data_IF_218795151952
#
_entry.id   IF_218795151952
#
_cell.length_a   1.000
_cell.length_b   1.000
_cell.length_c   1.000
_cell.angle_alpha   90.00
_cell.angle_beta   90.00
_cell.angle_gamma   90.00
#
_symmetry.space_group_name_H-M   'P 1'
#
loop_
_entity.id
_entity.type
_entity.pdbx_description
1 polymer ?
#
# COMPACT_ATOMS: atom_id res chain seq x y z
N UNK A 1 -46.16 -27.05 -12.56
CA UNK A 1 -44.30 -26.88 -12.34
C UNK A 1 -44.06 -25.29 -12.58
N UNK A 2 -44.35 -24.98 -13.63
CA UNK A 2 -44.38 -23.52 -14.35
C UNK A 2 -44.64 -22.76 -13.76
N UNK A 3 -46.40 -22.41 -13.34
CA UNK A 3 -46.75 -21.47 -12.68
C UNK A 3 -46.49 -21.14 -11.02
N UNK A 4 -45.57 -21.80 -10.28
CA UNK A 4 -44.88 -21.26 -9.69
C UNK A 4 -43.90 -20.33 -9.67
N UNK A 5 -43.33 -20.75 -10.73
CA UNK A 5 -42.01 -19.91 -11.05
C UNK A 5 -42.58 -18.23 -11.54
N UNK A 6 -43.45 -18.13 -12.58
CA UNK A 6 -44.18 -17.07 -13.28
C UNK A 6 -44.49 -16.20 -11.69
N UNK A 7 -44.73 -16.53 -11.09
CA UNK A 7 -45.77 -15.58 -9.49
C UNK A 7 -43.95 -15.16 -8.85
N UNK A 8 -43.10 -16.12 -8.68
CA UNK A 8 -42.12 -15.34 -8.20
C UNK A 8 -41.30 -14.32 -8.70
N UNK A 9 -41.27 -14.93 -10.13
CA UNK A 9 -40.56 -13.60 -11.32
C UNK A 9 -41.67 -12.33 -10.86
N UNK A 10 -42.66 -12.20 -11.04
CA UNK A 10 -43.20 -10.91 -10.96
C UNK A 10 -43.50 -10.26 -9.46
N UNK A 11 -43.48 -10.75 -8.33
CA UNK A 11 -43.02 -10.49 -7.36
C UNK A 11 -41.81 -9.44 -7.06
N UNK A 12 -40.72 -10.72 -8.16
CA UNK A 12 -39.19 -9.87 -7.32
C UNK A 12 -39.47 -8.65 -8.98
N UNK A 13 -39.92 -8.53 -9.89
CA UNK A 13 -39.93 -7.04 -10.53
C UNK A 13 -40.83 -5.95 -10.00
N UNK A 14 -41.87 -6.52 -9.32
CA UNK A 14 -42.34 -5.19 -8.46
C UNK A 14 -41.64 -4.94 -7.59
N UNK A 15 -41.25 -5.93 -6.68
CA UNK A 15 -40.23 -5.62 -5.92
C UNK A 15 -38.96 -4.15 -5.84
N UNK A 16 -38.33 -4.51 -6.75
CA UNK A 16 -37.53 -3.76 -7.82
C UNK A 16 -38.30 -2.42 -7.74
N UNK A 17 -39.28 -2.80 -8.84
CA UNK A 17 -40.02 -1.08 -9.04
C UNK A 17 -40.27 -0.27 -8.03
N UNK A 18 -40.51 -0.37 -6.77
CA UNK A 18 -40.84 0.53 -5.52
C UNK A 18 -39.83 0.76 -4.94
N UNK A 19 -38.46 -0.15 -4.84
CA UNK A 19 -37.71 0.48 -4.55
C UNK A 19 -37.11 1.78 -5.34
N UNK A 20 -36.95 1.36 -6.70
CA UNK A 20 -36.35 2.77 -7.41
C UNK A 20 -37.25 4.09 -7.65
N UNK A 21 -38.79 3.69 -7.03
CA UNK A 21 -39.57 4.71 -7.09
C UNK A 21 -39.22 5.25 -5.61
N UNK A 22 -39.00 4.99 -4.47
CA UNK A 22 -38.50 5.20 -3.14
C UNK A 22 -37.78 5.86 -3.57
N UNK A 23 -36.46 5.75 -4.27
CA UNK A 23 -34.89 6.43 -4.02
C UNK A 23 -35.69 7.23 -4.98
N UNK A 24 -36.43 7.63 -6.48
CA UNK A 24 -36.47 8.90 -7.20
C UNK A 24 -37.15 9.78 -6.10
N UNK A 25 -37.82 9.66 -5.37
CA UNK A 25 -39.00 10.78 -4.26
C UNK A 25 -38.16 11.53 -2.67
N UNK A 26 -36.81 11.35 -3.09
CA UNK A 26 -35.74 12.13 -1.82
C UNK A 26 -35.34 12.92 -2.08
N UNK A 27 -35.50 13.80 -3.44
CA UNK A 27 -34.61 15.18 -3.77
C UNK A 27 -36.00 15.92 -3.33
N UNK A 28 -35.82 16.66 -1.83
CA UNK A 28 -36.46 17.75 -1.24
C UNK A 28 -35.25 18.73 -1.42
N UNK A 29 -35.96 19.60 -2.60
CA UNK A 29 -35.70 21.18 -2.70
C UNK A 29 -35.85 21.95 -1.95
N UNK A 30 -34.77 21.97 -0.62
CA UNK A 30 -34.75 23.22 0.34
C UNK A 30 -34.50 24.34 -0.25
N UNK A 31 -35.73 25.15 -0.59
CA UNK A 31 -35.59 26.58 -1.24
C UNK A 31 -35.11 27.53 0.09
N UNK A 32 -33.84 27.58 -0.09
CA UNK A 32 -33.11 28.36 1.02
C UNK A 32 -32.97 29.76 0.40
N UNK A 33 -33.88 31.04 0.68
CA UNK A 33 -34.59 32.14 0.48
C UNK A 33 -33.22 32.71 1.05
N UNK A 34 -32.23 33.35 0.40
CA UNK A 34 -31.12 34.28 0.61
C UNK A 34 -31.72 35.90 0.50
N UNK A 35 -32.28 36.45 1.26
CA UNK A 35 -32.54 37.85 0.93
C UNK A 35 -32.34 38.29 2.73
N UNK A 36 -31.14 39.43 2.49
CA UNK A 36 -30.64 40.19 3.01
C UNK A 36 -29.70 40.05 4.37
N UNK A 37 -28.51 40.22 3.90
CA UNK A 37 -26.90 40.78 3.90
C UNK A 37 -26.06 41.36 3.17
N UNK A 38 -26.48 42.47 2.94
CA UNK A 38 -25.52 43.49 2.49
C UNK A 38 -24.70 44.11 3.30
N UNK A 39 -23.41 43.37 3.35
CA UNK A 39 -22.07 43.97 3.51
C UNK A 39 -21.47 43.97 2.77
N UNK A 40 -20.73 45.31 2.24
CA UNK A 40 -19.42 46.05 1.57
C UNK A 40 -18.55 45.67 2.27
N UNK A 41 -17.91 45.03 1.00
CA UNK A 41 -16.31 44.86 1.60
C UNK A 41 -15.70 43.58 0.99
N UNK A 42 -15.60 43.71 -0.17
CA UNK A 42 -14.24 43.43 -0.85
C UNK A 42 -12.84 42.77 -0.12
N UNK A 43 -12.98 41.72 -0.67
CA UNK A 43 -11.40 41.24 -1.59
C UNK A 43 -11.74 40.36 -2.61
N UNK A 44 -11.70 40.73 -3.74
CA UNK A 44 -12.41 39.98 -4.89
C UNK A 44 -10.71 38.89 -4.87
N UNK A 45 -10.02 38.08 -4.17
CA UNK A 45 -9.23 37.24 -4.69
C UNK A 45 -8.99 35.93 -5.11
N UNK A 46 -9.88 35.67 -6.59
CA UNK A 46 -9.37 34.81 -7.45
C UNK A 46 -8.26 34.73 -7.27
N UNK A 47 -7.78 34.25 -6.09
CA UNK A 47 -6.40 33.53 -6.02
C UNK A 47 -7.01 31.80 -6.35
N UNK A 48 -7.26 31.75 -7.25
CA UNK A 48 -7.15 30.13 -7.80
C UNK A 48 -6.04 29.65 -6.97
N UNK A 49 -5.92 28.61 -5.81
CA UNK A 49 -4.82 28.15 -5.04
C UNK A 49 -5.04 26.73 -6.19
N UNK A 50 -3.88 26.89 -7.14
CA UNK A 50 -3.85 26.00 -7.46
C UNK A 50 -3.28 24.92 -6.95
N UNK A 51 -4.22 23.81 -6.36
CA UNK A 51 -3.83 23.06 -5.50
C UNK A 51 -3.20 21.99 -6.49
N UNK A 52 -1.49 21.75 -6.03
CA UNK A 52 -1.15 21.22 -6.72
C UNK A 52 -1.20 19.43 -5.84
N UNK A 53 -1.10 19.18 -6.75
CA UNK A 53 -1.17 17.65 -6.48
C UNK A 53 -0.14 17.34 -6.33
N UNK A 54 0.54 17.44 -5.12
CA UNK A 54 1.55 16.88 -4.86
C UNK A 54 1.43 15.25 -4.97
N UNK A 55 1.30 14.54 -5.65
CA UNK A 55 1.82 13.10 -5.69
C UNK A 55 2.03 12.20 -4.92
N UNK A 56 1.65 11.61 -4.19
CA UNK A 56 2.03 10.89 -3.43
C UNK A 56 4.03 10.26 -3.95
N UNK A 57 4.82 10.81 -2.99
CA UNK A 57 6.06 10.07 -3.26
C UNK A 57 6.21 9.11 -2.71
N UNK A 58 7.08 8.16 -3.28
CA UNK A 58 7.47 6.39 -2.66
C UNK A 58 8.76 6.84 -1.56
N UNK A 59 7.89 6.59 -0.33
CA UNK A 59 9.15 6.90 0.81
C UNK A 59 9.91 5.26 1.11
N UNK A 60 10.97 5.37 2.08
CA UNK A 60 11.65 4.17 2.53
C UNK A 60 10.89 3.37 3.52
N UNK A 61 10.63 2.42 3.51
CA UNK A 61 10.15 1.19 4.63
C UNK A 61 10.34 1.71 5.79
N UNK A 62 11.31 2.49 6.23
CA UNK A 62 11.89 2.92 7.40
C UNK A 62 11.89 4.55 7.66
N UNK A 63 12.17 5.23 8.95
CA UNK A 63 13.12 6.59 9.23
C UNK A 63 13.94 6.59 9.72
N UNK A 64 14.26 5.86 10.21
CA UNK A 64 15.71 5.57 10.76
C UNK A 64 16.77 5.83 9.81
N UNK A 65 17.69 6.89 9.87
CA UNK A 65 19.04 6.97 9.16
C UNK A 65 19.90 5.81 9.15
N UNK A 66 20.11 5.70 10.44
CA UNK A 66 21.41 4.68 11.06
C UNK A 66 20.67 3.05 9.60
N UNK A 67 19.66 2.94 9.24
CA UNK A 67 19.30 1.58 8.51
C UNK A 67 20.10 1.59 7.57
N UNK A 68 21.02 0.67 6.99
CA UNK A 68 21.06 0.98 5.86
C UNK A 68 21.09 -0.94 4.52
N UNK A 69 21.01 -1.35 3.68
CA UNK A 69 21.10 -2.12 2.95
C UNK A 69 22.30 -2.98 3.76
N UNK A 70 21.75 -3.96 3.80
CA UNK A 70 22.56 -5.39 4.46
C UNK A 70 22.50 -6.29 3.10
N UNK A 71 21.55 -6.60 1.76
CA UNK A 71 21.36 -7.28 1.23
C UNK A 71 20.54 -6.74 0.22
N UNK A 72 21.39 -6.86 -0.95
CA UNK A 72 20.19 -5.94 -2.36
C UNK A 72 19.57 -6.88 -3.17
N UNK A 73 18.69 -6.10 -3.92
CA UNK A 73 18.08 -6.63 -4.69
C UNK A 73 18.76 -7.22 -6.10
N UNK A 74 18.55 -8.71 -6.48
CA UNK A 74 19.36 -9.54 -7.59
C UNK A 74 18.89 -8.47 -9.02
N UNK A 75 20.36 -8.24 -9.50
CA UNK A 75 20.15 -7.55 -10.96
C UNK A 75 21.43 -8.63 -11.94
N UNK A 76 20.27 -9.66 -12.46
CA UNK A 76 20.82 -10.10 -13.91
C UNK A 76 22.11 -9.37 -14.28
N UNK A 77 21.96 -7.98 -14.72
CA UNK A 77 22.97 -7.25 -15.39
C UNK A 77 24.12 -6.56 -14.78
N UNK A 78 24.35 -6.95 -13.03
CA UNK A 78 24.60 -6.39 -12.29
C UNK A 78 26.42 -6.84 -12.66
N UNK A 79 27.80 -6.49 -12.12
CA UNK A 79 28.49 -7.55 -12.13
C UNK A 79 28.85 -8.82 -11.08
N UNK A 80 29.43 -9.56 -11.47
CA UNK A 80 29.51 -10.58 -10.49
C UNK A 80 29.38 -10.60 -9.04
N UNK A 81 30.20 -9.59 -8.60
CA UNK A 81 30.89 -9.57 -7.08
C UNK A 81 28.98 -9.10 -6.41
N UNK A 82 28.22 -8.01 -7.24
CA UNK A 82 27.08 -7.82 -6.74
C UNK A 82 26.23 -8.92 -6.97
N UNK A 83 26.00 -9.63 -8.07
CA UNK A 83 25.38 -11.07 -7.85
C UNK A 83 25.16 -11.86 -7.21
N UNK A 84 26.58 -12.12 -6.50
CA UNK A 84 26.62 -12.93 -5.39
C UNK A 84 26.38 -12.07 -4.13
N UNK A 85 26.70 -10.96 -4.05
CA UNK A 85 25.91 -10.22 -2.38
C UNK A 85 24.51 -10.13 -2.55
N UNK A 86 24.52 -10.69 -3.33
CA UNK A 86 22.52 -10.41 -3.66
C UNK A 86 22.15 -11.88 -3.47
N UNK A 87 22.56 -12.95 -3.38
CA UNK A 87 22.09 -14.55 -2.72
C UNK A 87 22.05 -14.59 -1.47
N UNK A 88 20.76 -15.12 -1.26
CA UNK A 88 20.24 -15.42 0.26
C UNK A 88 20.77 -17.34 0.55
N UNK A 89 21.35 -17.29 1.34
CA UNK A 89 21.69 -18.83 1.50
C UNK A 89 20.67 -19.51 1.97
N UNK A 90 20.70 -20.76 2.17
CA UNK A 90 19.38 -21.01 2.78
C UNK A 90 19.73 -23.05 2.57
N UNK A 91 19.66 -24.16 3.62
CA UNK A 91 19.84 -25.16 3.58
C UNK A 91 20.54 -25.65 2.29
N UNK A 92 22.00 -24.95 1.55
CA UNK A 92 21.97 -25.97 1.00
C UNK A 92 22.30 -24.94 -0.53
N UNK A 93 21.16 -24.35 -0.63
CA UNK A 93 21.21 -23.84 -1.92
C UNK A 93 20.94 -22.32 -2.31
N UNK A 94 21.49 -21.63 -2.93
CA UNK A 94 21.58 -20.36 -3.43
C UNK A 94 19.99 -19.37 -3.73
N UNK A 95 19.77 -18.55 -3.26
CA UNK A 95 18.16 -18.21 -3.79
C UNK A 95 18.12 -16.72 -4.10
N UNK A 96 18.02 -15.96 -5.27
CA UNK A 96 18.02 -15.04 -6.19
C UNK A 96 17.29 -14.09 -4.85
N UNK A 97 17.27 -13.03 -4.24
CA UNK A 97 16.80 -11.92 -3.78
C UNK A 97 15.88 -11.19 -4.64
N UNK A 98 14.16 -11.43 -4.53
CA UNK A 98 13.51 -10.52 -5.19
C UNK A 98 13.21 -8.96 -4.65
N UNK A 99 13.64 -8.75 -3.32
CA UNK A 99 13.67 -7.44 -2.67
C UNK A 99 15.01 -6.94 -1.65
N UNK A 100 14.87 -6.49 -0.99
CA UNK A 100 16.40 -5.65 -0.82
C UNK A 100 15.98 -5.92 1.25
N UNK A 101 16.69 -6.47 1.74
CA UNK A 101 16.98 -6.41 3.20
C UNK A 101 17.75 -5.45 3.84
N UNK A 102 17.35 -4.49 4.47
CA UNK A 102 17.77 -3.49 5.67
C UNK A 102 17.66 -3.77 6.83
N UNK A 103 19.06 -3.09 7.73
CA UNK A 103 19.53 -2.94 8.88
C UNK A 103 20.32 -2.20 9.41
N UNK A 104 20.10 -1.93 10.66
CA UNK A 104 21.31 -0.87 11.61
C UNK A 104 21.40 -2.10 12.86
N UNK A 105 21.04 -3.23 12.40
CA UNK A 105 22.02 -4.22 13.78
C UNK A 105 21.15 -4.36 15.04
N UNK A 106 20.00 -3.21 15.35
CA UNK A 106 18.92 -3.16 15.99
C UNK A 106 17.38 -3.33 15.80
N UNK A 107 16.41 -3.41 16.29
CA UNK A 107 14.88 -3.64 15.95
C UNK A 107 14.80 -1.78 15.64
N UNK A 108 14.09 -1.12 14.46
CA UNK A 108 13.46 -0.21 13.91
C UNK A 108 11.82 -0.23 13.70
N UNK A 109 11.11 0.83 13.78
CA UNK A 109 10.46 0.78 12.86
C UNK A 109 9.87 1.03 11.76
N UNK A 110 9.24 -0.20 11.48
CA UNK A 110 8.49 -0.27 9.92
C UNK A 110 7.51 0.24 9.62
N UNK A 111 7.77 0.93 8.30
CA UNK A 111 6.62 2.40 8.56
C UNK A 111 6.03 1.85 6.69
N UNK A 112 4.82 2.08 6.40
CA UNK A 112 4.27 1.73 5.12
C UNK A 112 4.90 3.24 4.05
N UNK A 113 5.18 2.62 2.90
CA UNK A 113 6.22 3.61 1.81
C UNK A 113 5.16 4.36 1.40
N UNK A 114 3.55 4.40 1.28
CA UNK A 114 2.60 4.90 0.55
C UNK A 114 1.05 5.16 1.33
N UNK A 115 0.60 5.33 1.04
CA UNK A 115 -1.23 5.18 1.39
C UNK A 115 -1.55 3.88 0.77
N UNK A 116 -2.87 3.00 1.74
CA UNK A 116 -2.59 2.02 0.94
C UNK A 116 -3.90 1.54 2.09
N UNK A 117 -4.36 -0.29 0.92
CA UNK A 117 -4.70 -1.08 2.10
C UNK A 117 -4.02 -2.48 2.56
N UNK A 118 -3.93 -2.62 4.01
CA UNK A 118 -3.82 -4.14 4.09
C UNK A 118 -4.50 -5.15 3.35
N UNK A 119 -3.42 -6.14 2.59
CA UNK A 119 -4.56 -7.06 2.33
C UNK A 119 -4.11 -8.37 2.65
N UNK A 120 -2.72 -8.56 3.45
CA UNK A 120 -2.64 -9.98 3.71
C UNK A 120 -1.46 -9.46 5.01
N UNK A 121 -1.66 -10.83 6.12
CA UNK A 121 -0.54 -11.34 7.20
C UNK A 121 -0.58 -12.34 7.09
N UNK A 122 0.35 -12.79 7.32
CA UNK A 122 1.34 -14.24 7.59
C UNK A 122 1.92 -13.95 8.40
N UNK A 123 1.86 -15.13 9.11
CA UNK A 123 2.88 -15.62 9.93
C UNK A 123 3.69 -17.17 9.25
N UNK A 124 4.89 -17.09 9.08
CA UNK A 124 5.92 -17.90 8.34
C UNK A 124 6.91 -18.36 9.14
N UNK A 125 7.45 -19.29 9.64
CA UNK A 125 8.87 -19.61 10.39
C UNK A 125 9.61 -19.64 10.07
N UNK A 126 10.29 -19.92 8.49
CA UNK A 126 11.28 -19.41 7.46
C UNK A 126 11.62 -18.10 7.76
N UNK A 127 10.27 -17.59 6.82
CA UNK A 127 10.51 -16.28 6.43
C UNK A 127 10.32 -15.18 7.17
N UNK A 128 9.76 -15.66 8.58
CA UNK A 128 9.10 -14.42 9.62
C UNK A 128 7.62 -13.54 8.80
N UNK A 129 7.16 -13.13 9.92
CA UNK A 129 5.71 -12.42 9.79
C UNK A 129 5.94 -11.66 8.82
N UNK A 130 4.94 -11.31 7.84
CA UNK A 130 4.91 -10.47 6.70
C UNK A 130 3.23 -9.68 6.59
N UNK A 131 3.74 -8.47 5.99
CA UNK A 131 2.72 -7.74 5.63
C UNK A 131 2.15 -7.52 4.08
N UNK A 132 1.44 -7.76 3.25
CA UNK A 132 1.45 -7.18 1.98
C UNK A 132 0.85 -6.27 2.19
N UNK A 133 0.60 -4.65 1.32
CA UNK A 133 -0.28 -3.69 1.26
C UNK A 133 -0.13 -3.72 -0.11
N UNK A 134 -1.62 -3.31 -0.38
CA UNK A 134 -1.85 -2.79 -2.10
C UNK A 134 -2.06 -1.36 -1.91
N UNK A 135 -1.17 -0.53 -3.12
CA UNK A 135 -1.40 0.86 -3.15
C UNK A 135 -1.76 1.29 -4.67
N UNK A 136 -2.22 2.50 -4.61
CA UNK A 136 -2.89 3.11 -5.94
C UNK A 136 -1.74 2.66 -7.02
N UNK A 137 -1.98 2.38 -8.33
CA UNK A 137 -1.26 2.71 -9.55
C UNK A 137 -0.61 1.31 -10.00
N UNK A 138 -1.14 0.34 -9.08
CA UNK A 138 -0.81 -1.69 -9.43
C UNK A 138 0.83 -1.67 -8.55
N UNK A 139 0.80 -0.79 -7.20
CA UNK A 139 2.04 -0.88 -6.31
C UNK A 139 1.54 -2.01 -5.49
N UNK A 140 2.61 -2.74 -5.38
CA UNK A 140 2.33 -3.79 -4.28
C UNK A 140 3.22 -3.65 -2.97
N UNK A 141 3.47 -3.52 -1.36
CA UNK A 141 4.39 -3.66 -0.88
C UNK A 141 4.59 -5.18 -0.06
N UNK A 142 5.44 -5.92 -0.10
CA UNK A 142 5.80 -6.24 0.97
C UNK A 142 6.81 -6.40 2.15
N UNK A 143 6.54 -6.10 3.30
CA UNK A 143 7.43 -6.30 4.93
C UNK A 143 7.68 -7.71 5.39
N UNK A 144 8.60 -8.17 4.99
CA UNK A 144 8.91 -9.86 5.95
C UNK A 144 9.87 -9.57 7.01
N UNK A 145 9.93 -10.51 7.42
CA UNK A 145 11.40 -10.76 9.05
C UNK A 145 10.55 -9.23 10.04
N UNK A 146 9.23 -9.29 10.47
CA UNK A 146 8.53 -7.79 11.44
C UNK A 146 8.10 -9.07 12.69
N UNK A 147 8.10 -8.39 13.15
CA UNK A 147 7.21 -8.52 14.84
C UNK A 147 6.64 -7.45 14.87
N UNK A 148 5.75 -7.23 16.56
CA UNK A 148 4.79 -6.29 16.61
C UNK A 148 3.79 -5.49 15.72
N UNK A 149 3.20 -6.19 15.16
CA UNK A 149 2.40 -5.93 13.94
C UNK A 149 1.18 -5.30 14.30
N UNK A 150 0.98 -4.16 14.05
CA UNK A 150 0.17 -3.02 14.55
C UNK A 150 -0.64 -2.97 13.68
N UNK A 151 -1.18 -3.28 12.94
CA UNK A 151 -2.47 -2.90 11.96
C UNK A 151 -2.67 -4.80 11.48
N UNK A 152 -4.34 -4.52 11.03
CA UNK A 152 -4.83 -5.96 9.92
C UNK A 152 -4.98 -5.87 9.40
N UNK A 153 -5.91 -7.09 8.66
CA UNK A 153 -6.10 -7.38 7.32
C UNK A 153 -7.14 -6.57 7.08
N UNK A 154 -7.39 -5.93 6.02
CA UNK A 154 -8.33 -4.87 5.71
C UNK A 154 -8.44 -3.37 5.86
N UNK A 155 -7.40 -2.97 7.02
CA UNK A 155 -7.12 -1.57 7.62
C UNK A 155 -5.95 -0.50 6.37
N UNK A 156 -6.92 0.74 6.08
CA UNK A 156 -6.26 1.50 5.68
C UNK A 156 -5.56 2.29 6.14
N UNK A 157 -4.11 2.20 5.69
CA UNK A 157 -2.88 2.90 6.09
C UNK A 157 -2.40 4.42 5.48
N UNK A 158 -2.21 4.76 6.07
CA UNK A 158 -1.34 6.33 5.48
C UNK A 158 0.15 5.93 5.16
N UNK A 159 0.47 6.91 4.43
CA UNK A 159 2.09 6.91 4.42
C UNK A 159 3.32 7.33 5.10
N UNK A 160 4.14 6.75 5.65
CA UNK A 160 4.81 6.71 6.77
C UNK A 160 4.13 6.42 8.77
N UNK A 161 2.80 5.55 8.06
CA UNK A 161 2.18 5.08 9.09
C UNK A 161 3.36 3.42 9.57
N UNK A 162 3.30 3.74 10.98
CA UNK A 162 4.38 2.80 11.64
C UNK A 162 3.45 1.11 11.68
N UNK A 163 4.14 0.52 11.07
CA UNK A 163 2.85 -1.18 10.28
C UNK A 163 3.61 -2.23 11.75
N UNK A 164 5.07 -2.30 11.92
CA UNK A 164 5.24 -3.08 12.81
C UNK A 164 6.83 -2.93 13.17
N UNK A 165 7.58 -3.65 13.90
CA UNK A 165 9.14 -3.66 14.19
C UNK A 165 9.81 -4.73 13.03
N UNK A 166 11.20 -4.18 12.94
CA UNK A 166 11.43 -5.39 12.08
C UNK A 166 12.19 -6.34 13.40
N UNK A 167 12.42 -7.20 12.40
CA UNK A 167 12.53 -8.62 13.38
C UNK A 167 13.93 -9.38 12.84
N UNK A 168 14.07 -10.90 12.98
CA UNK A 168 14.54 -11.63 12.23
C UNK A 168 13.67 -12.99 11.50
N UNK A 169 14.87 -13.44 10.95
CA UNK A 169 14.04 -15.03 9.96
C UNK A 169 14.72 -16.03 9.94
N UNK A 170 14.76 -17.46 9.85
CA UNK A 170 15.17 -18.39 9.52
C UNK A 170 15.96 -18.40 8.06
N UNK A 171 15.63 -17.96 7.31
CA UNK A 171 15.88 -18.02 5.90
C UNK A 171 17.72 -17.06 6.01
N UNK A 172 17.41 -15.49 6.56
CA UNK A 172 18.15 -15.04 6.61
C UNK A 172 19.06 -15.14 7.90
N UNK A 173 19.13 -15.64 8.81
CA UNK A 173 19.66 -15.78 9.79
C UNK A 173 21.11 -14.96 10.34
N UNK A 174 21.82 -15.17 9.34
CA UNK A 174 23.28 -14.46 8.66
C UNK A 174 23.06 -12.70 9.29
N UNK A 175 21.73 -12.16 8.98
CA UNK A 175 21.54 -10.80 9.08
C UNK A 175 21.08 -10.24 10.62
N UNK A 176 20.90 -11.39 11.34
CA UNK A 176 20.44 -10.58 12.94
C UNK A 176 18.59 -9.84 12.34
N UNK A 177 18.81 -9.33 13.23
CA UNK A 177 17.11 -7.84 12.99
C UNK A 177 17.74 -7.31 11.76
N UNK A 178 16.23 -7.08 11.01
CA UNK A 178 16.31 -6.87 9.55
C UNK A 178 15.35 -6.83 9.12
N UNK A 179 14.86 -5.96 8.34
CA UNK A 179 13.49 -5.51 7.47
C UNK A 179 13.98 -6.88 6.35
N UNK A 180 13.05 -7.56 5.61
CA UNK A 180 12.90 -8.00 3.89
C UNK A 180 12.04 -7.40 3.40
N UNK A 181 12.45 -6.61 2.15
CA UNK A 181 10.92 -5.35 1.62
C UNK A 181 11.14 -5.71 -0.19
N UNK A 182 9.80 -5.88 -0.58
CA UNK A 182 9.56 -6.26 -1.83
C UNK A 182 8.87 -4.97 -2.44
N UNK A 183 8.88 -4.89 -3.78
CA UNK A 183 8.44 -3.89 -4.26
C UNK A 183 7.67 -4.80 -5.77
N UNK A 184 6.49 -4.41 -5.89
CA UNK A 184 5.89 -5.33 -6.99
C UNK A 184 5.25 -4.28 -7.60
N UNK A 185 5.44 -3.80 -9.00
CA UNK A 185 4.82 -2.41 -9.90
C UNK A 185 4.14 -3.25 -11.02
N UNK A 186 2.77 -3.38 -11.29
CA UNK A 186 1.97 -3.91 -12.01
C UNK A 186 2.65 -5.15 -12.20
N UNK A 187 2.61 -6.32 -11.20
CA UNK A 187 2.74 -7.73 -11.06
C UNK A 187 4.31 -8.40 -11.27
N UNK A 188 5.14 -7.26 -11.39
CA UNK A 188 6.92 -7.32 -11.52
C UNK A 188 7.38 -6.84 -10.34
N UNK A 189 8.15 -7.88 -9.90
CA UNK A 189 9.21 -7.27 -9.10
C UNK A 189 9.94 -6.41 -9.21
N UNK A 190 10.28 -5.16 -8.79
CA UNK A 190 11.54 -4.14 -9.14
C UNK A 190 12.33 -4.00 -8.22
N UNK A 191 13.27 -3.54 -8.68
CA UNK A 191 14.50 -2.64 -7.45
C UNK A 191 13.71 -1.75 -6.43
N UNK A 192 13.66 -1.96 -5.13
CA UNK A 192 12.80 -0.66 -4.67
C UNK A 192 13.59 0.45 -4.76
N UNK A 193 15.08 0.73 -5.32
CA UNK A 193 15.63 1.29 -4.78
C UNK A 193 16.20 2.73 -5.92
N UNK A 194 15.37 1.69 -6.69
CA UNK A 194 15.05 2.35 -7.91
C UNK A 194 13.80 3.58 -7.95
N UNK A 195 12.93 3.55 -6.77
CA UNK A 195 12.01 4.14 -6.83
C UNK A 195 11.61 5.08 -6.20
N UNK A 196 12.52 5.03 -4.91
CA UNK A 196 12.44 6.06 -3.78
C UNK A 196 12.06 7.28 -4.14
N UNK A 197 11.22 8.23 -3.42
CA UNK A 197 11.75 9.79 -3.67
C UNK A 197 10.94 10.24 -5.37
N UNK A 198 10.22 9.29 -6.03
CA UNK A 198 9.61 9.37 -7.13
C UNK A 198 8.22 9.62 -7.01
N UNK A 199 8.13 10.26 -8.36
CA UNK A 199 6.47 10.59 -7.92
C UNK A 199 5.67 9.38 -8.40
N UNK A 200 4.26 9.10 -7.57
CA UNK A 200 3.72 7.78 -7.87
C UNK A 200 2.90 7.96 -9.48
N UNK A 201 2.52 9.15 -9.35
CA UNK A 201 2.11 9.46 -11.39
C UNK A 201 3.32 9.03 -12.73
N UNK A 202 5.08 9.21 -11.84
CA UNK A 202 5.99 8.85 -12.96
C UNK A 202 5.82 7.24 -13.27
N UNK A 203 4.90 6.92 -12.18
CA UNK A 203 5.90 5.26 -12.61
C UNK A 203 4.52 4.29 -13.27
N UNK A 204 4.71 3.84 -14.38
CA UNK A 204 4.04 2.88 -15.45
C UNK A 204 3.66 3.95 -16.20
N UNK A 205 4.10 4.87 -16.90
CA UNK A 205 4.56 5.23 -18.37
C UNK A 205 4.98 4.91 -19.08
#
# INVERSE_FOLDING_TARGET
>A
MYTMYGISLTLLLTGFGIILFAYSKNETSDNFSTDDYVSKGIIDYEDEVQVVNVGNMINRPYKDSNVKIVKSYYDYLADAESQENSLIYYEGTYIQSSGVSYSNGEEFDVVSILPGVVKEIKEDDILGNSITIEHDNGIISIYQSISDILVHEGDNVTENQVLAKSSTSNISSDLNNHLYFEMIIDGVCVNPENYYSKLVSEIGQ
#
